data_IF_427608246337
#
_entry.id   IF_427608246337
#
_cell.length_a   1.000
_cell.length_b   1.000
_cell.length_c   1.000
_cell.angle_alpha   90.00
_cell.angle_beta   90.00
_cell.angle_gamma   90.00
#
_symmetry.space_group_name_H-M   'P 1'
#
loop_
_entity.id
_entity.type
_entity.pdbx_description
1 polymer ?
#
# COMPACT_ATOMS: atom_id res chain seq x y z
N UNK A 1 -9.59 2.16 -16.15
CA UNK A 1 -7.95 1.41 -15.51
C UNK A 1 -7.44 0.30 -16.30
N UNK A 2 -6.82 0.05 -17.15
CA UNK A 2 -6.12 -0.64 -17.88
C UNK A 2 -6.51 -2.01 -17.00
N UNK A 3 -6.63 -3.26 -17.92
CA UNK A 3 -7.22 -4.51 -17.38
C UNK A 3 -6.72 -5.36 -18.10
N UNK A 4 -5.27 -5.26 -17.91
CA UNK A 4 -4.35 -5.87 -18.65
C UNK A 4 -2.91 -6.32 -17.80
N UNK A 5 -2.53 -7.25 -18.17
CA UNK A 5 -1.36 -8.04 -17.09
C UNK A 5 -0.12 -6.65 -17.32
N UNK A 6 -0.06 -5.57 -16.41
CA UNK A 6 1.40 -4.90 -16.31
C UNK A 6 2.54 -4.81 -17.56
N UNK A 7 3.06 -6.41 -17.32
CA UNK A 7 4.18 -6.94 -17.91
C UNK A 7 3.99 -7.24 -19.21
N UNK A 8 3.30 -7.85 -19.70
CA UNK A 8 3.23 -8.01 -20.97
C UNK A 8 1.64 -8.18 -21.39
N UNK A 9 1.09 -6.96 -21.26
CA UNK A 9 -0.78 -7.17 -21.59
C UNK A 9 -1.72 -7.62 -21.82
N UNK A 10 -1.46 -9.46 -21.10
CA UNK A 10 -2.39 -10.14 -20.81
C UNK A 10 -3.80 -9.77 -20.67
N UNK A 11 -5.34 -10.06 -21.60
CA UNK A 11 -5.84 -9.44 -21.40
C UNK A 11 -6.51 -10.17 -19.88
N UNK A 12 -6.41 -11.12 -19.18
CA UNK A 12 -7.38 -11.30 -17.91
C UNK A 12 -6.02 -11.60 -16.75
N UNK A 13 -5.65 -10.42 -16.17
CA UNK A 13 -4.73 -10.63 -15.40
C UNK A 13 -5.11 -10.61 -14.17
N UNK A 14 -4.73 -11.45 -12.72
CA UNK A 14 -5.05 -11.25 -11.89
C UNK A 14 -4.70 -10.01 -11.15
N UNK A 15 -5.23 -10.03 -10.27
CA UNK A 15 -5.27 -8.74 -9.04
C UNK A 15 -3.83 -9.31 -7.74
N UNK A 16 -3.14 -8.71 -7.87
CA UNK A 16 -1.82 -8.70 -6.72
C UNK A 16 -2.05 -7.23 -5.99
N UNK A 17 -1.92 -7.88 -4.73
CA UNK A 17 -1.56 -7.26 -3.46
C UNK A 17 0.34 -7.04 -3.41
N UNK A 18 0.57 -5.98 -3.70
CA UNK A 18 2.32 -5.74 -3.26
C UNK A 18 2.65 -5.77 -2.04
N UNK A 19 1.73 -5.52 -1.33
CA UNK A 19 1.83 -5.98 0.79
C UNK A 19 0.92 -6.72 0.60
N UNK A 20 1.37 -8.05 0.77
CA UNK A 20 0.49 -9.08 1.44
C UNK A 20 -0.74 -8.86 2.36
N UNK A 21 -1.87 -9.64 2.15
CA UNK A 21 -2.76 -9.45 2.96
C UNK A 21 -2.21 -9.99 4.41
N UNK A 22 -1.51 -11.05 4.65
CA UNK A 22 -0.93 -11.32 5.47
C UNK A 22 0.27 -10.46 6.56
N UNK A 23 0.35 -9.14 5.68
CA UNK A 23 1.64 -8.26 6.20
C UNK A 23 0.74 -7.09 6.20
N UNK A 24 -0.54 -6.74 6.12
CA UNK A 24 -1.43 -5.16 5.79
C UNK A 24 -2.34 -5.79 5.77
N UNK A 25 -3.35 -6.17 6.47
CA UNK A 25 -4.90 -6.06 6.24
C UNK A 25 -5.42 -5.01 5.50
N UNK A 26 -4.82 -4.03 6.26
CA UNK A 26 -5.81 -2.46 5.95
C UNK A 26 -5.67 -2.16 4.37
N UNK A 27 -4.59 -2.86 3.49
CA UNK A 27 -4.52 -2.50 2.83
C UNK A 27 -5.34 -3.08 1.46
N UNK A 28 -6.14 -4.18 2.30
CA UNK A 28 -6.24 -5.27 0.76
C UNK A 28 -7.60 -4.56 0.23
N UNK A 29 -7.86 -3.69 0.09
CA UNK A 29 -9.12 -2.69 -1.21
C UNK A 29 -8.38 -1.36 -1.18
N UNK A 30 -7.34 -1.01 -1.01
CA UNK A 30 -6.25 0.30 -1.51
C UNK A 30 -6.25 -0.06 -3.21
N UNK A 31 -6.60 0.84 -4.45
CA UNK A 31 -6.31 0.62 -5.47
C UNK A 31 -4.53 0.50 -5.45
N UNK A 32 -3.65 1.38 -4.33
CA UNK A 32 -2.10 1.45 -4.60
C UNK A 32 -1.68 0.95 -4.70
N UNK A 33 -2.12 -0.42 -3.49
CA UNK A 33 -1.80 -1.73 -2.93
C UNK A 33 -2.06 -2.91 -4.71
N UNK A 34 -2.05 -2.75 -5.42
CA UNK A 34 -3.01 -3.88 -6.30
C UNK A 34 -2.27 -3.53 -8.01
N UNK A 35 -1.99 -4.48 -8.40
CA UNK A 35 -1.62 -4.25 -9.60
C UNK A 35 -1.85 -5.75 -10.43
N UNK A 36 -1.97 -5.16 -11.51
CA UNK A 36 -2.71 -6.45 -12.39
C UNK A 36 -1.34 -7.37 -13.09
N UNK A 37 -1.20 -8.48 -12.71
CA UNK A 37 -0.48 -9.73 -13.27
C UNK A 37 -1.01 -10.58 -13.89
N UNK A 38 -1.12 -11.00 -14.71
CA UNK A 38 -1.20 -12.41 -15.23
C UNK A 38 -0.71 -13.27 -14.93
N UNK A 39 -1.40 -14.71 -14.52
CA UNK A 39 -0.81 -16.13 -14.20
C UNK A 39 0.80 -15.85 -13.98
N UNK A 40 1.46 -16.01 -15.04
CA UNK A 40 2.89 -15.97 -15.50
C UNK A 40 3.65 -15.01 -14.50
N UNK A 41 3.42 -14.29 -14.84
CA UNK A 41 4.02 -12.68 -14.39
C UNK A 41 3.11 -12.49 -12.77
N UNK A 42 2.70 -13.36 -11.79
CA UNK A 42 2.29 -13.08 -11.03
C UNK A 42 2.77 -14.21 -9.92
N UNK A 43 2.33 -15.23 -10.58
CA UNK A 43 2.53 -16.91 -9.95
C UNK A 43 3.89 -17.77 -10.53
N UNK A 44 4.01 -17.46 -11.95
CA UNK A 44 5.23 -17.76 -12.24
C UNK A 44 6.62 -17.78 -11.45
N UNK A 45 7.50 -18.06 -12.04
CA UNK A 45 8.96 -18.27 -11.61
C UNK A 45 9.55 -16.70 -11.64
N UNK A 46 9.07 -15.89 -12.57
CA UNK A 46 9.54 -14.41 -13.01
C UNK A 46 8.25 -13.49 -12.06
N UNK A 47 7.60 -13.86 -11.32
CA UNK A 47 6.67 -13.21 -10.70
C UNK A 47 6.93 -12.82 -8.89
N UNK A 48 6.39 -12.22 -8.67
CA UNK A 48 6.79 -11.40 -6.81
C UNK A 48 6.85 -12.75 -5.71
N UNK A 49 5.43 -13.96 -6.18
CA UNK A 49 5.65 -14.93 -5.45
C UNK A 49 6.24 -16.14 -5.25
N UNK A 50 6.73 -15.54 -6.19
CA UNK A 50 8.65 -16.64 -6.75
C UNK A 50 9.35 -16.91 -6.94
N UNK A 51 9.56 -14.80 -7.06
CA UNK A 51 10.93 -14.49 -7.29
C UNK A 51 11.12 -12.94 -6.02
N UNK A 52 11.68 -13.35 -5.35
CA UNK A 52 12.22 -11.82 -3.95
C UNK A 52 12.44 -10.73 -4.79
N UNK A 53 13.82 -10.93 -5.43
CA UNK A 53 13.85 -9.58 -6.16
C UNK A 53 13.14 -8.88 -7.06
N UNK A 54 11.64 -9.61 -7.71
CA UNK A 54 10.74 -9.31 -8.20
C UNK A 54 9.92 -8.29 -6.99
N UNK A 55 9.29 -9.36 -6.16
CA UNK A 55 8.29 -8.85 -5.06
C UNK A 55 9.16 -7.27 -4.47
N UNK A 56 10.35 -7.56 -4.25
CA UNK A 56 11.31 -6.31 -3.08
C UNK A 56 10.96 -5.15 -4.29
N UNK A 57 10.96 -5.08 -5.38
CA UNK A 57 10.84 -4.17 -6.62
C UNK A 57 9.32 -3.49 -6.66
N UNK A 58 8.51 -4.58 -6.54
CA UNK A 58 7.15 -3.77 -6.47
C UNK A 58 7.27 -3.00 -5.10
N UNK A 59 7.52 -3.87 -3.76
CA UNK A 59 7.39 -3.13 -2.52
C UNK A 59 8.27 -1.64 -2.67
N UNK A 60 9.21 -1.38 -3.02
CA UNK A 60 10.26 -0.17 -3.24
C UNK A 60 9.15 0.62 -4.09
N UNK A 61 8.68 0.51 -5.26
CA UNK A 61 8.07 1.07 -6.23
C UNK A 61 6.92 1.98 -5.18
N UNK A 62 5.79 0.72 -4.57
CA UNK A 62 4.57 1.44 -3.74
C UNK A 62 5.37 2.13 -2.80
N UNK A 63 6.11 1.81 -1.84
CA UNK A 63 6.55 2.96 -0.91
C UNK A 63 6.84 4.05 -1.25
N UNK A 64 7.83 4.21 -2.45
CA UNK A 64 8.42 5.63 -2.96
C UNK A 64 6.47 6.53 -3.58
N UNK A 65 5.78 5.57 -3.55
CA UNK A 65 4.57 6.16 -4.12
C UNK A 65 3.86 6.82 -2.93
N UNK A 66 3.49 5.66 -1.38
CA UNK A 66 3.18 6.44 -0.62
C UNK A 66 3.45 7.50 -0.05
N UNK A 67 5.30 7.61 -0.30
CA UNK A 67 5.86 8.80 0.17
C UNK A 67 5.56 10.06 -0.20
N UNK A 68 5.26 9.91 -1.46
CA UNK A 68 5.09 11.02 -2.54
C UNK A 68 3.61 11.37 -1.93
N UNK A 69 2.77 10.46 -2.21
CA UNK A 69 1.40 11.13 -1.64
C UNK A 69 1.01 11.37 -0.22
N UNK A 70 2.30 11.04 0.93
CA UNK A 70 2.35 11.40 2.39
C UNK A 70 3.67 12.92 1.98
N UNK A 71 3.47 13.38 1.11
CA UNK A 71 5.02 14.49 1.23
C UNK A 71 4.44 15.87 1.65
N UNK A 72 3.03 16.14 1.44
CA UNK A 72 2.59 17.58 1.44
C UNK A 72 2.29 17.97 2.99
N UNK A 73 2.44 17.11 3.97
CA UNK A 73 2.35 17.05 5.42
C UNK A 73 3.77 16.38 6.01
N UNK A 74 3.65 17.09 7.08
CA UNK A 74 4.34 16.30 7.92
C UNK A 74 3.38 15.26 8.96
N UNK A 75 2.51 15.46 9.41
CA UNK A 75 1.03 15.30 9.71
C UNK A 75 -0.05 15.01 9.49
N UNK A 76 -0.87 14.11 9.55
CA UNK A 76 -2.24 13.72 8.62
C UNK A 76 -3.24 13.10 9.96
N UNK A 77 -4.73 13.76 9.85
CA UNK A 77 -5.33 12.91 10.26
C UNK A 77 -6.02 11.57 10.13
N UNK A 78 -6.78 10.77 10.99
CA UNK A 78 -7.30 9.25 10.40
C UNK A 78 -7.89 9.98 8.97
N UNK A 79 -9.01 10.81 8.90
CA UNK A 79 -9.70 10.98 7.49
C UNK A 79 -9.07 11.04 6.91
N UNK A 80 -7.69 12.36 6.56
CA UNK A 80 -7.30 12.23 5.46
C UNK A 80 -6.11 11.16 5.03
N UNK A 81 -5.71 9.99 5.76
CA UNK A 81 -5.28 8.97 5.72
C UNK A 81 -5.82 8.04 5.15
N UNK A 82 -7.39 7.81 5.12
CA UNK A 82 -8.94 7.47 4.77
C UNK A 82 -8.70 7.50 3.41
N UNK A 83 -8.66 8.92 3.20
CA UNK A 83 -9.17 9.56 1.80
C UNK A 83 -7.52 9.45 0.26
N UNK A 84 -6.62 9.67 1.17
CA UNK A 84 -5.71 9.68 0.71
C UNK A 84 -4.94 8.10 0.30
N UNK A 85 -5.60 6.95 0.96
CA UNK A 85 -5.29 5.89 0.41
C UNK A 85 -6.26 5.09 0.01
N UNK A 86 -7.56 5.77 -0.26
CA UNK A 86 -8.36 5.54 -0.70
C UNK A 86 -9.38 4.07 -0.14
N UNK A 87 -9.40 4.18 1.38
CA UNK A 87 -9.69 2.72 2.00
C UNK A 87 -11.04 3.06 2.78
N UNK A 88 -11.85 1.91 3.14
CA UNK A 88 -13.09 2.02 4.32
C UNK A 88 -12.45 2.73 5.36
N UNK A 89 -13.02 3.29 5.65
CA UNK A 89 -13.42 3.87 7.66
C UNK A 89 -12.73 2.71 8.26
N UNK A 90 -12.87 1.52 8.46
CA UNK A 90 -12.89 0.52 8.79
C UNK A 90 -11.03 0.08 8.96
N UNK A 91 -10.65 0.32 7.64
CA UNK A 91 -9.64 -0.02 7.65
C UNK A 91 -8.22 0.73 7.86
N UNK A 92 -8.81 2.17 7.64
CA UNK A 92 -8.46 3.43 8.37
C UNK A 92 -7.92 3.17 9.54
N UNK A 93 -8.96 2.74 10.59
CA UNK A 93 -9.03 2.77 11.98
C UNK A 93 -7.94 1.61 12.04
N UNK A 94 -7.85 0.50 11.45
CA UNK A 94 -7.26 -0.69 11.57
C UNK A 94 -5.49 -0.38 11.33
N UNK A 95 -5.68 0.41 10.17
CA UNK A 95 -3.84 0.98 10.15
C UNK A 95 -3.10 2.23 11.40
N UNK A 96 -3.97 2.93 11.94
CA UNK A 96 -3.63 3.83 12.25
C UNK A 96 -3.53 3.12 14.10
N UNK A 97 -4.63 2.47 14.64
CA UNK A 97 -4.83 2.26 15.76
C UNK A 97 -3.48 1.99 16.56
N UNK A 98 -2.45 1.11 16.24
CA UNK A 98 -0.97 1.13 16.60
C UNK A 98 -0.30 2.01 16.55
N UNK A 99 -0.43 3.23 15.82
CA UNK A 99 0.24 4.50 15.73
C UNK A 99 0.25 4.99 16.93
N UNK A 100 1.38 6.09 17.38
CA UNK A 100 0.92 6.95 18.58
C UNK A 100 0.30 8.54 18.00
N UNK A 101 0.09 9.04 18.07
CA UNK A 101 -0.51 10.51 17.57
C UNK A 101 0.07 11.64 18.49
N UNK A 102 0.06 12.65 17.89
CA UNK A 102 0.26 13.93 18.47
C UNK A 102 -1.17 14.78 18.51
N UNK A 103 -1.15 15.60 19.24
CA UNK A 103 -2.47 16.56 19.09
C UNK A 103 -2.01 18.20 18.54
N UNK A 104 -3.21 18.10 17.72
CA UNK A 104 -2.70 19.51 17.37
C UNK A 104 -4.00 19.99 17.29
N UNK A 105 -4.40 21.56 17.18
CA UNK A 105 -5.49 22.16 17.50
C UNK A 105 -6.51 21.10 17.93
N UNK A 106 -6.47 20.32 19.00
CA UNK A 106 -7.68 19.23 19.53
C UNK A 106 -8.10 18.22 18.43
N UNK A 107 -7.00 18.12 17.21
CA UNK A 107 -7.23 16.91 17.25
C UNK A 107 -5.68 16.02 16.85
N UNK A 108 -6.53 14.39 17.09
CA UNK A 108 -5.18 13.30 16.77
C UNK A 108 -4.82 13.66 15.18
N UNK A 109 -3.31 13.41 15.05
CA UNK A 109 -2.65 13.67 14.03
C UNK A 109 -1.49 12.64 14.23
N UNK A 110 -1.07 11.63 12.57
CA UNK A 110 -0.11 11.01 12.94
C UNK A 110 1.19 11.41 12.38
N UNK A 111 2.28 10.75 12.47
CA UNK A 111 3.18 11.45 11.64
C UNK A 111 3.27 10.70 10.17
N UNK A 112 3.83 11.11 9.24
CA UNK A 112 3.39 10.79 8.10
C UNK A 112 3.99 9.85 7.47
N UNK A 113 5.53 9.70 8.36
CA UNK A 113 6.84 8.43 8.08
C UNK A 113 6.34 7.39 8.99
N UNK A 114 5.52 7.48 9.75
CA UNK A 114 4.63 6.37 10.55
C UNK A 114 3.10 5.64 9.72
N UNK A 115 2.88 6.90 9.39
CA UNK A 115 1.89 5.99 8.41
C UNK A 115 1.99 5.00 7.09
N UNK A 116 3.53 5.94 6.29
CA UNK A 116 3.43 4.71 5.31
C UNK A 116 4.56 3.86 6.01
N UNK A 117 5.10 3.61 7.30
CA UNK A 117 5.64 2.51 7.29
C UNK A 117 5.06 1.79 7.67
N UNK A 118 3.67 1.75 8.58
CA UNK A 118 2.83 0.58 8.89
C UNK A 118 1.67 0.00 7.74
N UNK A 119 1.74 1.19 6.97
CA UNK A 119 0.78 0.84 5.71
C UNK A 119 1.72 -0.40 4.65
N UNK A 120 2.77 0.08 4.82
CA UNK A 120 3.76 -1.22 4.01
C UNK A 120 4.40 -2.59 4.94
N UNK A 121 3.59 -2.62 6.27
CA UNK A 121 3.60 -4.10 7.05
C UNK A 121 4.09 -4.02 8.12
N UNK A 122 4.81 -2.63 8.10
CA UNK A 122 5.56 -2.44 9.91
C UNK A 122 7.56 -2.48 8.88
N UNK A 123 7.36 -2.58 7.61
CA UNK A 123 8.75 -2.18 6.87
C UNK A 123 9.39 -1.36 6.53
N UNK A 124 10.36 -1.03 5.91
CA UNK A 124 11.20 0.06 4.84
C UNK A 124 11.94 -1.19 3.98
N UNK A 125 11.67 -0.63 2.81
CA UNK A 125 12.37 -1.29 1.73
C UNK A 125 12.95 -0.40 1.34
#
# INVERSE_FOLDING_TARGET
>A
MENTCLICGHPYPEEHHVVFRGQQSALISCPHNKIPLCYEHHRGKNGPHMNRKIDLKYKKQLQFRLKSLFSHKEYYTEEETKRILLIPKKDSYKLIKSLTPIIIDNEAKYYSGDIVRQAMGGRCY
#
